data_IF_231898526928
#
_entry.id   IF_231898526928
#
_cell.length_a   1.000
_cell.length_b   1.000
_cell.length_c   1.000
_cell.angle_alpha   90.00
_cell.angle_beta   90.00
_cell.angle_gamma   90.00
#
_symmetry.space_group_name_H-M   'P 1'
#
loop_
_entity.id
_entity.type
_entity.pdbx_description
1 polymer ?
#
# COMPACT_ATOMS: atom_id res chain seq x y z
N UNK A 1 -15.90 12.48 -11.02
CA UNK A 1 -17.11 12.05 -12.36
C UNK A 1 -16.00 11.95 -13.74
N UNK A 2 -16.50 11.48 -14.90
CA UNK A 2 -16.08 11.54 -16.00
C UNK A 2 -17.60 11.81 -16.60
N UNK A 3 -17.52 13.07 -17.11
CA UNK A 3 -18.85 13.78 -17.47
C UNK A 3 -18.75 13.35 -19.34
N UNK A 4 -20.27 13.19 -19.65
CA UNK A 4 -20.97 13.14 -21.02
C UNK A 4 -19.45 13.02 -22.11
N UNK A 5 -18.81 12.10 -23.15
CA UNK A 5 -18.07 12.36 -23.73
C UNK A 5 -18.30 12.81 -24.94
N UNK A 6 -18.45 13.71 -26.62
CA UNK A 6 -18.35 13.81 -27.68
C UNK A 6 -18.00 12.67 -28.66
N UNK A 7 -16.17 11.83 -27.76
CA UNK A 7 -15.66 10.87 -28.22
C UNK A 7 -16.23 9.72 -28.18
N UNK A 8 -17.05 9.16 -27.71
CA UNK A 8 -17.47 8.22 -27.09
C UNK A 8 -18.03 7.50 -26.04
N UNK A 9 -18.26 6.52 -25.47
CA UNK A 9 -18.65 5.88 -24.03
C UNK A 9 -17.67 5.18 -23.26
N UNK A 10 -17.90 5.43 -21.86
CA UNK A 10 -16.65 5.02 -20.85
C UNK A 10 -17.10 3.68 -20.53
N UNK A 11 -15.84 2.79 -20.31
CA UNK A 11 -15.63 1.90 -19.55
C UNK A 11 -14.85 1.79 -18.21
N UNK A 12 -15.49 1.19 -16.97
CA UNK A 12 -14.62 1.13 -15.82
C UNK A 12 -13.99 -0.14 -15.24
N UNK A 13 -12.80 0.01 -15.33
CA UNK A 13 -11.80 -1.00 -14.41
C UNK A 13 -11.85 -0.68 -13.24
N UNK A 14 -11.50 -1.48 -12.03
CA UNK A 14 -10.91 -1.91 -11.09
C UNK A 14 -9.66 -2.63 -11.31
N UNK A 15 -8.68 -2.24 -10.43
CA UNK A 15 -7.48 -3.04 -10.32
C UNK A 15 -7.76 -4.65 -10.17
N UNK A 16 -8.40 -5.03 -10.01
CA UNK A 16 -8.58 -6.64 -9.79
C UNK A 16 -9.98 -7.45 -10.48
N UNK A 17 -10.41 -6.64 -10.90
CA UNK A 17 -11.89 -7.15 -11.85
C UNK A 17 -12.67 -5.51 -12.98
N UNK A 18 -13.10 -6.30 -13.97
CA UNK A 18 -14.35 -4.72 -14.84
C UNK A 18 -15.08 -4.86 -13.67
N UNK A 19 -16.01 -3.63 -13.97
CA UNK A 19 -17.18 -3.72 -13.12
C UNK A 19 -18.55 -4.12 -13.89
N UNK A 20 -19.60 -4.82 -13.30
CA UNK A 20 -20.68 -5.13 -14.01
C UNK A 20 -21.30 -4.47 -14.51
N UNK A 21 -22.17 -4.68 -15.40
CA UNK A 21 -22.74 -3.78 -16.35
C UNK A 21 -21.46 -3.37 -17.43
N UNK A 22 -20.70 -3.66 -17.33
CA UNK A 22 -19.16 -3.42 -18.15
C UNK A 22 -19.06 -3.20 -19.81
N UNK A 23 -19.95 -3.19 -19.99
CA UNK A 23 -20.13 -2.27 -21.67
C UNK A 23 -20.18 -0.67 -21.19
N UNK A 24 -20.03 -0.27 -22.50
CA UNK A 24 -19.80 1.19 -22.68
C UNK A 24 -20.70 2.01 -21.81
N UNK A 25 -20.66 3.13 -21.17
CA UNK A 25 -21.51 3.97 -20.57
C UNK A 25 -21.56 5.64 -20.74
N UNK A 26 -22.68 6.48 -20.98
CA UNK A 26 -22.74 7.86 -21.26
C UNK A 26 -21.55 8.86 -20.63
N UNK A 27 -22.12 8.54 -18.78
CA UNK A 27 -21.09 8.85 -17.69
C UNK A 27 -20.59 8.05 -16.79
N UNK A 28 -19.90 8.42 -15.98
CA UNK A 28 -19.28 7.70 -14.75
C UNK A 28 -19.09 8.64 -13.56
N UNK A 29 -20.11 8.59 -12.50
CA UNK A 29 -19.54 9.15 -11.03
C UNK A 29 -19.63 8.31 -10.23
N UNK A 30 -18.36 8.68 -9.74
CA UNK A 30 -17.63 7.87 -8.10
C UNK A 30 -18.09 9.09 -6.63
N UNK A 31 -18.60 8.39 -6.21
CA UNK A 31 -18.99 9.02 -4.59
C UNK A 31 -18.13 8.52 -3.64
N UNK A 32 -16.85 8.90 -2.77
CA UNK A 32 -15.94 8.61 -2.03
C UNK A 32 -17.16 8.77 -0.43
N UNK A 33 -17.19 8.30 0.48
CA UNK A 33 -17.52 8.46 1.39
C UNK A 33 -16.49 8.75 2.80
N UNK A 34 -15.70 7.96 3.17
CA UNK A 34 -14.26 8.15 2.96
C UNK A 34 -13.05 8.75 2.67
N UNK A 35 -13.02 9.77 2.52
CA UNK A 35 -12.14 10.63 1.27
C UNK A 35 -10.60 10.73 2.59
N UNK A 36 -10.58 10.39 3.78
CA UNK A 36 -9.85 10.71 4.65
C UNK A 36 -8.90 9.35 4.85
N UNK A 37 -9.56 7.67 4.29
CA UNK A 37 -9.50 6.42 4.50
C UNK A 37 -8.08 6.32 3.34
N UNK A 38 -7.14 5.37 3.68
CA UNK A 38 -6.81 5.05 2.89
C UNK A 38 -7.38 3.66 2.05
N UNK A 39 -6.68 4.18 0.69
CA UNK A 39 -7.23 3.57 -0.33
C UNK A 39 -7.35 1.95 -0.10
N UNK A 40 -8.06 1.02 -0.82
CA UNK A 40 -8.66 0.24 -0.10
C UNK A 40 -9.70 0.04 0.51
N UNK A 41 -10.61 0.95 0.64
CA UNK A 41 -11.79 1.70 1.58
C UNK A 41 -13.16 1.53 0.62
N UNK A 42 -14.64 1.14 0.60
CA UNK A 42 -15.12 1.41 -0.37
C UNK A 42 -15.82 2.77 -0.81
N UNK A 43 -15.86 2.66 -2.20
CA UNK A 43 -16.26 3.54 -2.68
C UNK A 43 -17.98 3.35 -3.78
N UNK A 44 -18.80 4.34 -3.70
CA UNK A 44 -19.66 4.23 -4.84
C UNK A 44 -19.80 4.78 -6.25
N UNK A 45 -19.94 3.84 -6.65
CA UNK A 45 -19.77 4.09 -8.50
C UNK A 45 -21.24 3.98 -9.00
N UNK A 46 -21.14 4.80 -9.86
CA UNK A 46 -22.76 4.88 -10.64
C UNK A 46 -22.53 5.14 -12.04
N UNK A 47 -23.35 4.55 -13.03
CA UNK A 47 -23.24 4.78 -14.37
C UNK A 47 -23.96 5.40 -14.86
N UNK A 48 -24.39 6.53 -15.94
CA UNK A 48 -25.15 7.46 -16.25
C UNK A 48 -25.35 6.81 -17.47
N UNK A 49 -26.60 6.37 -18.16
CA UNK A 49 -26.92 6.30 -19.44
C UNK A 49 -27.95 7.65 -20.17
N UNK A 50 -27.88 8.25 -21.13
CA UNK A 50 -28.87 9.06 -21.82
C UNK A 50 -29.44 8.24 -22.96
N UNK A 51 -30.76 8.77 -22.97
CA UNK A 51 -31.51 8.25 -24.23
C UNK A 51 -32.42 6.99 -23.74
N UNK A 52 -32.43 6.84 -22.48
CA UNK A 52 -33.34 5.40 -21.70
C UNK A 52 -34.57 6.08 -21.49
N UNK A 53 -35.86 5.30 -21.97
CA UNK A 53 -36.51 4.97 -21.59
C UNK A 53 -37.27 4.57 -20.28
N UNK A 54 -37.73 5.17 -19.28
CA UNK A 54 -37.98 4.62 -17.79
C UNK A 54 -38.39 3.60 -17.56
N UNK A 55 -39.53 2.29 -18.82
CA UNK A 55 -39.34 1.20 -18.56
C UNK A 55 -37.89 0.68 -18.93
N UNK A 56 -37.04 0.94 -19.85
CA UNK A 56 -35.95 0.35 -19.99
C UNK A 56 -34.60 0.37 -18.82
N UNK A 57 -34.87 1.62 -18.27
CA UNK A 57 -34.17 1.97 -16.53
C UNK A 57 -34.74 0.95 -15.43
N UNK A 58 -36.47 0.81 -15.18
CA UNK A 58 -36.58 -0.08 -14.48
C UNK A 58 -35.97 -1.61 -14.21
N UNK A 59 -36.23 -1.88 -15.53
CA UNK A 59 -35.92 -3.46 -15.77
C UNK A 59 -34.61 -3.83 -15.27
N UNK A 60 -33.83 -2.72 -15.66
CA UNK A 60 -32.05 -2.80 -15.08
C UNK A 60 -32.09 -2.13 -13.72
N UNK A 61 -32.84 -2.31 -13.01
CA UNK A 61 -32.96 -1.94 -11.75
C UNK A 61 -32.00 -0.32 -11.48
N UNK A 62 -32.15 0.18 -12.80
CA UNK A 62 -31.46 1.71 -12.74
C UNK A 62 -32.50 2.85 -11.76
N UNK A 63 -32.17 3.65 -11.67
CA UNK A 63 -32.91 4.92 -10.81
C UNK A 63 -33.47 5.98 -11.78
N UNK A 64 -34.36 6.20 -12.78
CA UNK A 64 -34.90 7.20 -13.24
C UNK A 64 -34.70 8.76 -13.08
N UNK A 65 -34.13 9.25 -14.07
CA UNK A 65 -33.56 10.51 -13.99
C UNK A 65 -34.21 11.65 -14.75
N UNK A 66 -34.86 12.73 -14.30
CA UNK A 66 -35.86 13.16 -15.19
C UNK A 66 -34.91 13.74 -16.36
N UNK A 67 -35.34 13.83 -17.85
CA UNK A 67 -34.70 14.47 -19.03
C UNK A 67 -34.33 12.69 -19.80
N UNK A 68 -34.67 11.72 -19.28
CA UNK A 68 -34.99 10.20 -20.52
C UNK A 68 -32.49 9.90 -20.05
N UNK A 69 -32.65 9.87 -18.56
CA UNK A 69 -31.14 9.42 -18.27
C UNK A 69 -31.59 8.76 -17.03
N UNK A 70 -30.42 7.29 -17.05
CA UNK A 70 -30.80 6.46 -16.00
C UNK A 70 -29.75 6.34 -15.69
N UNK A 71 -29.62 6.17 -14.33
CA UNK A 71 -28.65 6.02 -13.15
C UNK A 71 -28.21 4.93 -12.58
N UNK A 72 -27.35 3.60 -12.91
CA UNK A 72 -27.31 2.57 -12.50
C UNK A 72 -26.55 2.46 -11.16
N UNK A 73 -26.22 1.74 -10.22
CA UNK A 73 -25.24 1.57 -9.19
C UNK A 73 -24.35 0.38 -9.90
N UNK A 74 -23.39 0.71 -10.06
CA UNK A 74 -22.47 -0.18 -10.31
C UNK A 74 -21.81 -1.77 -9.04
N UNK A 75 -21.63 -2.44 -9.93
CA UNK A 75 -21.30 -3.69 -8.93
C UNK A 75 -20.05 -4.05 -9.07
N UNK A 76 -19.15 -5.30 -8.65
CA UNK A 76 -18.54 -6.25 -9.23
C UNK A 76 -18.80 -7.06 -10.16
N UNK A 77 -18.11 -7.40 -10.76
CA UNK A 77 -18.46 -8.84 -11.47
C UNK A 77 -18.86 -9.72 -10.98
N UNK A 78 -20.05 -10.46 -11.14
CA UNK A 78 -20.62 -11.90 -10.92
C UNK A 78 -20.88 -11.66 -9.31
N UNK A 79 -21.61 -10.12 -9.11
CA UNK A 79 -22.46 -9.90 -7.31
C UNK A 79 -24.05 -9.44 -8.27
N UNK A 80 -23.95 -9.98 -9.61
CA UNK A 80 -25.22 -9.47 -9.99
C UNK A 80 -26.57 -10.34 -9.05
N UNK A 81 -25.96 -11.44 -9.26
CA UNK A 81 -27.23 -12.70 -8.93
C UNK A 81 -26.52 -13.10 -7.37
N UNK A 82 -26.72 -12.54 -6.27
CA UNK A 82 -26.32 -13.11 -4.91
C UNK A 82 -27.29 -13.95 -4.03
N UNK A 83 -27.19 -14.87 -3.85
CA UNK A 83 -28.48 -16.09 -3.29
C UNK A 83 -28.47 -15.11 -1.18
N UNK A 84 -30.31 -14.38 -1.67
CA UNK A 84 -30.54 -14.23 -0.17
C UNK A 84 -30.40 -14.72 1.26
N UNK A 85 -29.25 -15.75 1.43
CA UNK A 85 -28.93 -16.54 3.08
C UNK A 85 -27.98 -15.45 3.66
N UNK A 86 -28.59 -15.39 4.93
CA UNK A 86 -28.22 -14.25 6.31
C UNK A 86 -26.85 -14.64 6.42
N UNK A 87 -26.79 -15.89 6.86
CA UNK A 87 -25.29 -16.07 7.43
C UNK A 87 -24.00 -15.83 6.45
N UNK A 88 -24.28 -15.90 4.97
CA UNK A 88 -23.39 -15.55 3.80
C UNK A 88 -22.99 -14.27 3.54
N UNK A 89 -23.98 -13.22 4.32
CA UNK A 89 -23.97 -12.10 3.93
C UNK A 89 -22.87 -10.54 4.14
N UNK A 90 -22.51 -11.03 5.46
CA UNK A 90 -20.95 -10.15 5.55
C UNK A 90 -19.64 -10.54 4.53
N UNK A 91 -19.64 -11.51 4.49
CA UNK A 91 -18.20 -12.43 3.72
C UNK A 91 -18.54 -11.74 2.24
N UNK A 92 -19.48 -12.08 1.94
CA UNK A 92 -20.15 -11.67 0.51
C UNK A 92 -20.37 -10.36 0.31
N UNK A 93 -21.08 -9.50 0.58
CA UNK A 93 -21.21 -8.47 0.96
C UNK A 93 -20.08 -7.57 0.81
N UNK A 94 -18.80 -7.45 1.65
CA UNK A 94 -17.63 -7.24 1.53
C UNK A 94 -17.11 -7.37 0.29
N UNK A 95 -16.78 -9.08 -0.23
CA UNK A 95 -16.58 -9.35 -1.42
C UNK A 95 -16.82 -8.12 -2.87
N UNK A 96 -18.58 -7.77 -2.54
CA UNK A 96 -18.56 -6.84 -3.61
C UNK A 96 -19.06 -5.33 -3.48
N UNK A 97 -18.16 -4.98 -2.29
CA UNK A 97 -17.98 -3.70 -2.19
C UNK A 97 -16.66 -3.19 -3.13
N UNK A 98 -17.30 -2.26 -3.93
CA UNK A 98 -15.84 -1.33 -4.72
C UNK A 98 -14.93 -0.91 -3.88
N UNK A 99 -14.16 -0.95 -4.02
CA UNK A 99 -12.83 -0.63 -2.61
C UNK A 99 -11.61 -0.12 -3.48
N UNK A 100 -12.11 0.83 -4.38
CA UNK A 100 -11.11 1.42 -5.21
C UNK A 100 -11.44 2.54 -5.99
N UNK A 101 -10.85 3.58 -6.48
CA UNK A 101 -11.27 4.12 -7.57
C UNK A 101 -11.10 4.07 -8.72
N UNK A 102 -12.35 3.52 -9.75
CA UNK A 102 -12.22 3.38 -10.80
C UNK A 102 -11.25 3.88 -12.02
N UNK A 103 -10.20 3.29 -12.69
CA UNK A 103 -9.96 3.92 -13.86
C UNK A 103 -10.66 4.14 -14.49
N UNK A 104 -11.45 5.37 -15.46
CA UNK A 104 -12.30 5.23 -16.48
C UNK A 104 -11.53 5.70 -17.52
N UNK A 105 -11.88 4.96 -18.86
CA UNK A 105 -11.37 5.29 -20.20
C UNK A 105 -12.63 5.31 -21.40
N UNK A 106 -11.92 5.57 -22.80
CA UNK A 106 -13.18 5.92 -23.34
C UNK A 106 -13.08 4.20 -23.85
N UNK A 107 -14.13 3.52 -24.62
CA UNK A 107 -14.25 2.44 -25.33
C UNK A 107 -13.47 2.23 -26.45
N UNK A 108 -13.66 2.93 -27.00
CA UNK A 108 -13.29 3.46 -28.64
C UNK A 108 -11.22 3.18 -28.27
N UNK A 109 -10.91 3.73 -26.87
CA UNK A 109 -9.65 4.26 -26.51
C UNK A 109 -8.92 2.95 -26.67
N UNK A 110 -7.67 2.93 -28.23
CA UNK A 110 -6.88 1.51 -28.70
C UNK A 110 -5.39 1.64 -28.20
N UNK A 111 -4.93 2.87 -27.34
CA UNK A 111 -3.99 3.11 -27.24
C UNK A 111 -3.38 2.54 -26.29
N UNK A 112 -2.04 1.97 -26.42
CA UNK A 112 -1.43 1.56 -25.28
C UNK A 112 -1.00 2.01 -23.49
N UNK A 113 -1.95 3.24 -23.49
CA UNK A 113 -1.80 4.09 -22.18
C UNK A 113 -3.31 4.33 -22.67
N UNK A 114 -3.89 3.71 -21.60
CA UNK A 114 -5.47 4.25 -21.64
C UNK A 114 -5.24 5.89 -20.61
N UNK A 115 -6.03 7.31 -21.40
CA UNK A 115 -5.84 7.69 -20.29
C UNK A 115 -7.44 8.06 -19.09
N UNK A 116 -6.90 8.43 -18.06
CA UNK A 116 -8.22 8.18 -17.43
C UNK A 116 -8.71 9.53 -17.43
N UNK A 117 -10.07 9.67 -17.23
CA UNK A 117 -11.15 10.31 -17.67
C UNK A 117 -11.56 10.60 -16.16
N UNK A 118 -11.65 10.15 -15.00
CA UNK A 118 -12.06 10.69 -13.95
C UNK A 118 -11.04 11.55 -13.37
N UNK A 119 -12.27 12.81 -13.24
CA UNK A 119 -11.96 13.97 -12.61
C UNK A 119 -12.82 14.11 -11.54
N UNK A 120 -11.79 15.16 -10.27
CA UNK A 120 -12.73 15.13 -8.94
C UNK A 120 -12.94 16.62 -9.36
N UNK A 121 -14.65 17.01 -8.67
CA UNK A 121 -15.09 18.12 -8.62
C UNK A 121 -15.31 19.12 -7.19
N UNK A 122 -14.59 19.99 -7.63
CA UNK A 122 -14.38 20.69 -6.29
C UNK A 122 -15.45 21.74 -6.05
N UNK A 123 -15.64 22.37 -4.46
CA UNK A 123 -16.42 23.28 -4.03
C UNK A 123 -17.79 22.86 -3.97
N UNK A 124 -18.05 21.33 -4.10
CA UNK A 124 -19.41 20.71 -3.62
C UNK A 124 -19.89 20.67 -2.01
N UNK A 125 -20.58 21.73 -1.74
CA UNK A 125 -20.88 21.72 -0.43
C UNK A 125 -21.51 20.24 0.63
N UNK A 126 -21.18 20.05 1.30
CA UNK A 126 -21.03 18.46 2.02
C UNK A 126 -19.97 17.27 1.71
N UNK A 127 -19.17 18.28 0.92
CA UNK A 127 -18.00 16.91 0.40
C UNK A 127 -16.86 17.66 0.65
N UNK A 128 -15.70 16.70 0.82
CA UNK A 128 -14.36 17.33 1.28
C UNK A 128 -13.55 17.59 -0.14
N UNK A 129 -12.41 18.50 0.12
CA UNK A 129 -12.01 19.26 -0.97
C UNK A 129 -11.07 17.45 -1.60
N UNK A 130 -10.80 18.39 -3.01
CA UNK A 130 -10.71 17.42 -4.17
C UNK A 130 -9.00 17.66 -3.82
N UNK A 131 -8.42 16.13 -3.82
CA UNK A 131 -6.96 16.46 -3.60
C UNK A 131 -6.15 16.54 -4.71
N UNK A 132 -5.03 17.30 -4.29
CA UNK A 132 -4.15 18.05 -5.47
C UNK A 132 -3.71 16.86 -6.44
N UNK A 133 -4.11 16.51 -7.84
CA UNK A 133 -3.98 15.63 -8.51
C UNK A 133 -2.19 15.54 -8.65
N UNK A 134 -1.85 14.68 -8.25
CA UNK A 134 0.06 14.64 -8.57
C UNK A 134 0.12 15.01 -9.65
N UNK A 135 0.97 15.94 -10.01
CA UNK A 135 1.96 16.48 -11.23
C UNK A 135 2.60 15.43 -11.33
N UNK A 136 2.57 14.35 -12.20
CA UNK A 136 3.48 13.72 -12.64
C UNK A 136 3.84 14.98 -13.65
N UNK A 137 5.35 15.33 -13.69
CA UNK A 137 6.14 16.03 -14.27
C UNK A 137 6.19 15.23 -15.44
N UNK A 138 5.50 14.77 -16.44
CA UNK A 138 6.02 14.20 -17.83
C UNK A 138 6.89 14.04 -18.22
N UNK A 139 8.02 15.06 -18.26
CA UNK A 139 9.50 14.70 -18.09
C UNK A 139 10.28 13.57 -17.14
N UNK A 140 9.47 12.96 -16.02
CA UNK A 140 9.63 11.50 -15.74
C UNK A 140 8.94 10.71 -16.34
N UNK A 141 9.02 10.36 -17.67
CA UNK A 141 9.29 9.21 -18.36
C UNK A 141 9.66 8.30 -17.52
N UNK A 142 8.98 7.09 -17.02
CA UNK A 142 9.25 6.39 -16.16
C UNK A 142 10.73 6.41 -16.19
N UNK A 143 11.19 5.99 -14.77
CA UNK A 143 12.89 5.90 -14.80
C UNK A 143 13.72 4.40 -15.69
N UNK A 144 12.31 3.35 -15.98
CA UNK A 144 12.46 2.53 -16.44
C UNK A 144 10.86 2.32 -16.98
N UNK A 145 10.27 2.57 -18.43
CA UNK A 145 8.79 1.84 -18.56
C UNK A 145 9.40 0.50 -19.75
N UNK A 146 9.51 -0.79 -18.80
CA UNK A 146 10.30 -1.95 -19.38
C UNK A 146 8.83 -2.65 -20.47
N UNK A 147 7.78 -1.83 -20.77
CA UNK A 147 7.00 -2.26 -21.82
C UNK A 147 6.90 -1.57 -23.09
N UNK A 148 7.13 -0.30 -22.86
CA UNK A 148 7.41 0.40 -24.15
C UNK A 148 8.88 1.06 -24.37
N UNK A 149 10.08 0.49 -23.40
CA UNK A 149 11.51 0.40 -24.24
C UNK A 149 12.09 -1.03 -24.33
N UNK A 150 12.42 -1.57 -25.71
CA UNK A 150 12.87 -2.50 -25.79
C UNK A 150 14.46 -2.72 -25.04
N UNK A 151 14.44 -3.34 -23.68
CA UNK A 151 15.22 -4.08 -23.12
C UNK A 151 16.76 -4.20 -22.88
N UNK A 152 17.21 -2.61 -23.27
CA UNK A 152 18.62 -2.86 -23.18
C UNK A 152 19.36 -1.88 -22.67
N UNK A 153 18.42 -0.47 -22.28
CA UNK A 153 18.90 0.79 -21.57
C UNK A 153 18.02 0.68 -20.23
N UNK A 154 16.70 0.37 -20.19
CA UNK A 154 16.24 0.27 -18.88
C UNK A 154 16.78 -0.62 -17.87
N UNK A 155 17.63 -0.04 -17.28
CA UNK A 155 18.54 0.01 -15.71
C UNK A 155 17.28 -0.75 -14.77
N UNK A 156 16.79 -2.12 -15.11
CA UNK A 156 15.83 -2.64 -13.49
C UNK A 156 16.55 -3.44 -13.09
N UNK A 157 17.95 -3.71 -13.20
CA UNK A 157 18.56 -4.77 -12.73
C UNK A 157 19.30 -4.36 -11.32
N UNK A 158 19.40 -5.29 -10.71
CA UNK A 158 19.37 -5.19 -9.74
C UNK A 158 21.00 -4.13 -8.85
N UNK A 159 21.88 -3.97 -9.42
CA UNK A 159 22.74 -3.20 -9.41
C UNK A 159 22.77 -1.50 -9.19
N UNK A 160 21.52 -1.49 -9.43
CA UNK A 160 20.73 -0.18 -9.59
C UNK A 160 20.53 0.63 -8.11
N UNK A 161 20.08 -0.49 -7.46
CA UNK A 161 19.64 -0.02 -6.13
C UNK A 161 20.95 -0.11 -5.06
N UNK A 162 21.85 -0.42 -5.63
CA UNK A 162 23.55 -0.71 -4.88
C UNK A 162 23.69 -1.19 -3.86
N UNK A 163 23.25 -2.86 -4.09
CA UNK A 163 23.09 -3.31 -2.41
C UNK A 163 23.88 -3.90 -1.74
N UNK A 164 25.32 -3.11 -1.44
CA UNK A 164 26.29 -3.64 -1.23
C UNK A 164 26.16 -3.99 0.39
N UNK A 165 26.40 -4.86 0.77
CA UNK A 165 27.23 -5.58 2.25
C UNK A 165 28.29 -5.22 2.17
N UNK A 166 29.58 -4.72 3.10
CA UNK A 166 30.63 -4.28 3.02
C UNK A 166 31.25 -5.93 3.83
N UNK A 167 32.26 -6.22 3.58
CA UNK A 167 32.77 -7.84 4.44
C UNK A 167 33.28 -6.73 5.57
N UNK A 168 32.43 -7.81 7.12
CA UNK A 168 32.50 -6.84 8.06
C UNK A 168 31.80 -6.49 8.95
N UNK A 169 30.55 -5.43 7.89
CA UNK A 169 30.02 -4.60 8.21
C UNK A 169 28.58 -4.82 8.29
N UNK A 170 28.03 -5.09 9.70
CA UNK A 170 26.55 -5.45 9.92
C UNK A 170 26.34 -3.79 10.01
N UNK A 171 24.97 -4.15 9.78
CA UNK A 171 23.95 -2.78 9.25
C UNK A 171 22.77 -2.79 9.64
N UNK A 172 21.96 -1.82 10.10
CA UNK A 172 20.32 -1.72 10.06
C UNK A 172 20.34 -0.97 8.92
N UNK A 173 19.14 -1.92 8.50
CA UNK A 173 18.41 -1.70 6.86
C UNK A 173 17.30 -1.01 6.90
N UNK A 174 16.88 -0.57 6.32
CA UNK A 174 15.48 -0.61 6.16
C UNK A 174 14.48 0.04 4.66
N UNK A 175 13.91 -0.39 4.21
CA UNK A 175 12.98 -0.78 3.29
C UNK A 175 11.56 -0.04 3.34
N UNK A 176 11.25 1.51 2.57
CA UNK A 176 9.91 2.07 2.75
C UNK A 176 9.41 1.94 1.36
N UNK A 177 8.15 1.35 1.26
CA UNK A 177 7.07 0.46 0.45
C UNK A 177 6.21 1.69 0.53
N UNK A 178 5.47 2.46 -0.16
CA UNK A 178 5.01 3.38 -0.53
C UNK A 178 4.42 3.29 -1.94
N UNK A 179 3.33 2.34 -2.02
CA UNK A 179 3.08 2.63 -3.65
C UNK A 179 1.79 3.26 -3.87
N UNK A 180 1.47 3.51 -5.33
CA UNK A 180 0.13 4.32 -5.75
C UNK A 180 -0.31 3.76 -6.98
N UNK A 181 -1.28 3.46 -7.06
CA UNK A 181 -2.19 2.97 -8.55
C UNK A 181 -1.70 3.92 -9.42
N UNK A 182 -2.25 5.29 -9.56
CA UNK A 182 -2.57 6.10 -10.43
C UNK A 182 -2.30 7.56 -10.00
N UNK A 183 -1.83 8.56 -10.48
CA UNK A 183 -2.20 9.73 -10.30
C UNK A 183 -2.91 10.64 -9.56
N UNK A 184 -4.19 9.95 -9.52
CA UNK A 184 -5.61 10.24 -9.01
C UNK A 184 -5.93 9.63 -7.22
N UNK A 185 -5.16 8.04 -7.41
CA UNK A 185 -5.31 7.54 -6.22
C UNK A 185 -3.88 7.57 -4.97
N UNK A 186 -3.08 8.05 -5.72
CA UNK A 186 -1.44 8.64 -5.23
C UNK A 186 -1.89 9.52 -4.25
N UNK A 187 -2.22 9.92 -2.87
CA UNK A 187 -2.56 11.04 -2.20
C UNK A 187 -1.41 11.72 -1.68
N UNK A 188 -1.37 13.73 -1.80
CA UNK A 188 -0.59 13.92 -0.99
C UNK A 188 0.00 13.40 0.38
N UNK A 189 -0.81 13.03 0.94
CA UNK A 189 -0.31 12.66 2.46
C UNK A 189 0.89 11.12 2.43
N UNK A 190 0.62 10.51 1.00
CA UNK A 190 1.56 9.61 1.22
C UNK A 190 3.31 10.03 1.29
N UNK A 191 3.56 10.93 0.42
CA UNK A 191 4.69 11.36 0.45
C UNK A 191 5.58 11.60 2.05
N UNK A 192 4.31 12.92 3.01
CA UNK A 192 4.26 13.03 3.85
C UNK A 192 4.50 11.86 4.87
N UNK A 193 4.08 11.08 4.99
CA UNK A 193 4.28 9.49 5.98
C UNK A 193 5.23 9.02 5.33
N UNK A 194 5.93 8.82 4.39
CA UNK A 194 7.44 8.68 3.76
C UNK A 194 8.56 9.32 4.73
N UNK A 195 8.33 10.57 4.25
CA UNK A 195 9.51 11.90 4.92
C UNK A 195 9.39 11.39 6.39
N UNK A 196 8.27 11.20 7.27
CA UNK A 196 8.05 11.16 8.78
C UNK A 196 8.83 10.10 9.21
N UNK A 197 8.63 9.16 8.34
CA UNK A 197 9.05 7.51 8.84
C UNK A 197 10.47 7.65 8.25
N UNK A 198 10.94 7.99 7.64
CA UNK A 198 12.20 8.17 7.11
C UNK A 198 13.06 9.24 8.13
N UNK A 199 12.55 10.18 8.18
CA UNK A 199 13.02 10.87 9.69
C UNK A 199 13.43 10.04 11.03
N UNK A 200 12.24 9.65 11.25
CA UNK A 200 12.33 8.40 12.32
C UNK A 200 13.43 7.35 12.42
N UNK A 201 13.88 6.85 11.31
CA UNK A 201 14.87 5.96 11.05
C UNK A 201 16.24 7.17 11.70
N UNK A 202 16.26 7.83 10.67
CA UNK A 202 17.45 8.43 10.86
C UNK A 202 17.36 8.81 12.41
N UNK A 203 16.97 9.39 12.87
CA UNK A 203 16.76 9.98 14.34
C UNK A 203 17.36 8.88 15.23
N UNK A 204 16.90 7.66 14.69
CA UNK A 204 17.42 6.22 15.57
C UNK A 204 18.78 5.58 15.07
N UNK A 205 19.60 6.45 14.47
CA UNK A 205 20.84 5.78 13.76
C UNK A 205 20.91 5.14 12.33
N UNK A 206 19.96 4.83 11.50
CA UNK A 206 19.97 4.56 10.43
C UNK A 206 20.48 5.28 9.12
N UNK A 207 21.44 4.89 8.74
CA UNK A 207 22.40 5.59 7.84
C UNK A 207 21.56 6.09 6.40
N UNK A 208 21.58 7.09 6.40
CA UNK A 208 20.70 7.39 4.80
C UNK A 208 21.07 6.47 3.88
N UNK A 209 22.23 6.03 3.32
CA UNK A 209 22.46 4.69 2.29
C UNK A 209 21.83 3.55 2.55
N UNK A 210 21.87 3.19 3.93
CA UNK A 210 20.94 2.07 4.07
C UNK A 210 19.41 2.23 4.43
N UNK A 211 18.89 3.22 3.61
CA UNK A 211 17.13 3.33 3.72
C UNK A 211 16.84 3.61 2.40
N UNK A 212 16.45 2.86 1.69
CA UNK A 212 15.62 2.31 0.54
C UNK A 212 14.49 2.48 -0.05
N UNK A 213 14.04 3.93 -0.57
CA UNK A 213 12.69 4.20 -1.08
C UNK A 213 12.27 4.03 -1.84
N UNK A 214 11.07 3.16 -1.71
CA UNK A 214 10.05 2.85 -3.20
C UNK A 214 8.96 3.58 -3.34
N UNK A 215 8.51 4.52 -4.07
CA UNK A 215 7.28 5.39 -3.86
C UNK A 215 7.14 5.81 -5.26
N UNK A 216 5.54 4.94 -5.54
CA UNK A 216 4.93 5.79 -6.81
C UNK A 216 5.86 5.28 -7.92
N UNK A 217 5.52 6.26 -9.26
CA UNK A 217 6.86 5.81 -10.58
C UNK A 217 6.35 7.43 -10.79
N UNK A 218 7.26 8.34 -10.35
CA UNK A 218 7.79 9.73 -10.67
C UNK A 218 8.77 10.86 -9.53
N UNK A 219 9.30 10.62 -8.17
CA UNK A 219 9.86 11.36 -7.70
C UNK A 219 11.52 10.69 -7.61
N UNK A 220 12.20 11.90 -8.02
CA UNK A 220 13.77 10.70 -8.06
C UNK A 220 14.51 10.78 -6.25
N UNK A 221 14.00 11.98 -5.81
CA UNK A 221 14.03 12.39 -4.04
C UNK A 221 13.29 12.72 -3.24
N UNK A 222 13.56 12.18 -2.33
CA UNK A 222 12.65 12.92 -0.83
C UNK A 222 13.43 14.02 -0.09
N UNK A 223 12.82 14.76 0.08
CA UNK A 223 13.27 15.48 1.14
C UNK A 223 12.66 15.37 2.62
N UNK A 224 13.94 15.04 3.71
CA UNK A 224 13.68 14.82 4.72
C UNK A 224 14.22 15.86 5.54
N UNK A 225 15.43 17.03 5.20
CA UNK A 225 15.73 17.77 5.85
C UNK A 225 15.81 19.26 5.51
N UNK A 226 14.94 19.84 4.85
CA UNK A 226 14.46 21.29 4.77
C UNK A 226 15.91 21.38 3.25
N UNK A 227 16.19 20.05 2.21
CA UNK A 227 17.08 20.26 1.27
C UNK A 227 17.98 19.88 1.38
N UNK A 228 18.70 19.37 2.05
CA UNK A 228 20.24 19.61 2.74
C UNK A 228 20.65 18.30 2.75
N UNK A 229 20.12 17.22 2.08
CA UNK A 229 20.52 15.65 1.88
C UNK A 229 19.53 14.76 1.75
N UNK A 230 18.60 14.90 0.79
CA UNK A 230 17.65 14.21 0.21
C UNK A 230 18.13 12.54 0.18
N UNK A 231 16.95 11.60 0.24
CA UNK A 231 17.03 10.39 0.06
C UNK A 231 16.74 10.16 -1.30
N UNK A 232 17.45 9.16 -1.88
CA UNK A 232 16.96 8.65 -3.18
C UNK A 232 15.65 7.68 -2.99
N UNK A 233 15.42 7.94 -4.09
CA UNK A 233 13.80 7.16 -4.27
C UNK A 233 13.75 6.35 -5.65
N UNK A 234 13.47 5.61 -5.60
CA UNK A 234 13.34 4.41 -6.77
C UNK A 234 11.65 4.02 -6.89
N UNK A 235 11.57 4.00 -8.69
CA UNK A 235 9.88 3.74 -8.70
C UNK A 235 9.41 2.24 -7.75
N UNK A 236 7.80 2.54 -7.61
CA UNK A 236 7.48 1.41 -6.53
C UNK A 236 7.35 0.09 -8.16
N UNK A 237 7.20 0.44 -9.67
CA UNK A 237 6.94 0.02 -10.24
C UNK A 237 8.56 -1.66 -10.58
N UNK A 238 9.44 -0.56 -10.18
CA UNK A 238 10.52 -1.45 -10.10
C UNK A 238 10.89 -2.92 -9.04
N UNK A 239 9.57 -3.54 -9.64
CA UNK A 239 8.91 -4.82 -8.25
C UNK A 239 10.10 -5.88 -8.60
N UNK A 240 10.91 -6.12 -9.51
CA UNK A 240 11.85 -7.03 -9.44
C UNK A 240 13.08 -6.51 -8.46
N UNK A 241 13.51 -5.65 -8.49
CA UNK A 241 14.59 -4.93 -8.34
C UNK A 241 14.26 -4.45 -6.01
N UNK A 242 13.41 -4.14 -6.16
CA UNK A 242 12.86 -4.00 -4.86
C UNK A 242 12.83 -5.98 -4.07
N UNK A 243 12.55 -6.69 -4.84
CA UNK A 243 12.30 -7.93 -4.67
C UNK A 243 13.54 -8.56 -4.58
N UNK A 244 14.72 -8.45 -4.86
CA UNK A 244 15.84 -8.79 -5.58
C UNK A 244 16.57 -7.93 -4.07
N UNK A 245 16.33 -6.78 -3.72
CA UNK A 245 16.80 -6.06 -2.27
C UNK A 245 16.56 -6.71 -1.61
N UNK A 246 15.39 -7.25 -1.41
CA UNK A 246 15.08 -7.40 0.15
C UNK A 246 15.45 -8.55 0.48
N UNK A 247 15.74 -9.83 -0.64
CA UNK A 247 15.98 -10.75 -0.85
C UNK A 247 17.38 -11.14 -0.25
N UNK A 248 18.80 -10.46 -1.56
CA UNK A 248 19.85 -9.69 -0.97
C UNK A 248 20.30 -9.68 0.33
N UNK A 249 19.25 -8.77 1.16
CA UNK A 249 19.69 -8.33 2.55
C UNK A 249 19.11 -9.44 3.78
N UNK A 250 18.47 -10.33 3.19
CA UNK A 250 17.66 -11.11 4.16
C UNK A 250 18.60 -12.79 4.13
N UNK A 251 19.37 -12.66 2.47
CA UNK A 251 20.28 -14.32 2.43
C UNK A 251 21.71 -13.92 2.76
N UNK A 252 22.27 -12.35 3.03
CA UNK A 252 23.32 -12.47 2.84
C UNK A 252 24.18 -12.30 4.40
N UNK A 253 24.70 -13.38 4.83
CA UNK A 253 25.23 -13.78 6.71
C UNK A 253 25.84 -12.27 6.86
N UNK A 254 25.32 -11.81 8.01
CA UNK A 254 26.56 -10.30 8.92
C UNK A 254 26.00 -10.11 7.71
N UNK A 255 24.87 -9.45 7.01
CA UNK A 255 25.18 -8.25 6.56
C UNK A 255 24.10 -7.21 7.35
N UNK A 256 23.53 -7.44 7.89
CA UNK A 256 21.96 -6.84 8.62
C UNK A 256 21.93 -7.43 9.79
N UNK A 257 21.79 -6.72 10.67
CA UNK A 257 21.43 -6.79 11.92
C UNK A 257 20.10 -6.60 12.15
N UNK A 258 19.35 -5.32 11.72
CA UNK A 258 17.86 -5.08 11.99
C UNK A 258 17.37 -4.73 10.55
N UNK A 259 16.31 -5.63 10.06
CA UNK A 259 15.62 -5.38 8.86
C UNK A 259 14.51 -4.38 9.18
N UNK A 260 14.24 -3.31 9.02
CA UNK A 260 13.01 -2.42 8.71
C UNK A 260 12.05 -2.70 7.51
N UNK A 261 10.68 -3.45 7.13
CA UNK A 261 9.94 -2.69 6.15
C UNK A 261 8.55 -2.08 6.59
N UNK A 262 8.93 -1.11 5.90
CA UNK A 262 7.35 0.03 6.18
C UNK A 262 6.78 -0.09 4.93
N UNK A 263 5.54 -0.16 5.16
CA UNK A 263 4.63 -0.69 3.89
C UNK A 263 3.44 0.37 3.87
N UNK A 264 2.77 0.91 3.14
CA UNK A 264 1.84 1.95 3.12
C UNK A 264 1.48 2.40 1.58
N UNK A 265 1.19 1.06 1.32
CA UNK A 265 0.08 0.75 -0.31
C UNK A 265 -0.76 0.63 -0.91
N UNK A 266 -1.51 1.35 -1.49
CA UNK A 266 -2.95 0.90 -1.70
C UNK A 266 -3.15 -0.63 -1.94
N UNK A 267 -3.91 -1.40 -1.19
CA UNK A 267 -4.24 -2.72 -1.21
C UNK A 267 -5.43 -3.52 -1.41
N UNK A 268 -5.42 -4.80 -2.23
CA UNK A 268 -6.58 -5.26 -2.68
C UNK A 268 -7.70 -6.28 -1.27
N UNK A 269 -8.20 -6.55 -1.74
CA UNK A 269 -9.32 -7.58 -0.11
C UNK A 269 -8.28 -8.49 0.10
N UNK A 270 -7.06 -8.77 -0.20
CA UNK A 270 -6.03 -9.70 -0.04
C UNK A 270 -4.86 -9.38 1.37
N UNK A 271 -4.66 -7.87 1.10
CA UNK A 271 -3.69 -7.04 1.82
C UNK A 271 -2.11 -7.34 0.61
N UNK A 272 -2.74 -7.78 -1.15
CA UNK A 272 -1.91 -7.53 -2.24
C UNK A 272 -1.49 -6.14 -2.01
N UNK A 273 -0.41 -5.75 -2.20
CA UNK A 273 0.02 -4.01 -2.60
C UNK A 273 0.17 -3.84 -3.87
N UNK A 274 -0.70 -2.46 -4.15
CA UNK A 274 -0.76 -2.43 -5.77
C UNK A 274 0.68 -1.23 -5.81
N UNK A 275 1.68 -1.47 -6.78
CA UNK A 275 2.66 -0.47 -6.76
C UNK A 275 2.48 0.60 -7.56
N UNK A 276 1.95 0.40 -9.06
CA UNK A 276 2.12 1.41 -9.75
C UNK A 276 1.39 0.73 -11.48
N UNK A 277 0.06 1.58 -11.88
CA UNK A 277 -0.22 1.30 -13.25
C UNK A 277 0.12 1.55 -14.15
N UNK A 278 0.89 0.63 -15.19
CA UNK A 278 2.73 1.27 -16.01
C UNK A 278 1.43 1.60 -17.23
N UNK A 279 0.75 0.30 -17.47
CA UNK A 279 0.14 0.26 -19.00
C UNK A 279 -1.05 1.69 -18.90
N UNK A 280 -1.22 1.79 -17.70
CA UNK A 280 -2.97 2.76 -17.32
C UNK A 280 -3.86 2.23 -18.09
N UNK A 281 -3.69 0.96 -17.71
CA UNK A 281 -5.72 0.37 -18.73
C UNK A 281 -6.44 0.12 -16.74
N UNK A 282 -6.07 0.42 -16.03
CA UNK A 282 -6.49 -0.08 -14.63
C UNK A 282 -6.53 -1.28 -14.30
N UNK A 283 -6.01 -2.16 -14.43
CA UNK A 283 -5.85 -3.84 -14.16
C UNK A 283 -5.22 -3.92 -13.96
N UNK A 284 -4.45 -4.56 -12.58
CA UNK A 284 -3.08 -4.70 -12.15
C UNK A 284 -2.46 -5.95 -12.47
N UNK A 285 -1.90 -6.06 -13.14
CA UNK A 285 -0.95 -7.39 -14.24
C UNK A 285 0.35 -7.73 -12.76
N UNK A 286 0.83 -8.69 -13.06
CA UNK A 286 1.74 -9.36 -12.05
C UNK A 286 2.70 -8.36 -11.54
N UNK A 287 2.87 -7.24 -12.81
CA UNK A 287 4.56 -7.00 -12.23
C UNK A 287 3.89 -5.49 -11.49
N UNK A 288 2.51 -5.11 -11.69
CA UNK A 288 2.54 -4.28 -10.81
C UNK A 288 1.66 -4.68 -9.50
N UNK A 289 1.70 -5.52 -8.94
CA UNK A 289 1.43 -5.40 -7.76
C UNK A 289 2.42 -7.00 -7.12
N UNK A 290 2.38 -6.24 -5.77
CA UNK A 290 3.15 -6.77 -4.89
C UNK A 290 2.55 -7.91 -3.85
N UNK A 291 2.50 -9.03 -3.99
CA UNK A 291 1.58 -9.74 -3.10
C UNK A 291 2.41 -10.51 -1.50
N UNK A 292 1.16 -10.71 -0.14
CA UNK A 292 1.75 -11.37 0.23
C UNK A 292 2.57 -12.53 0.44
N UNK A 293 2.23 -13.34 -0.47
CA UNK A 293 2.82 -14.69 -0.61
C UNK A 293 4.77 -14.32 -1.16
N UNK A 294 5.08 -13.19 -1.79
CA UNK A 294 5.79 -12.38 -2.33
C UNK A 294 6.43 -11.79 -1.15
N UNK A 295 5.78 -11.11 -0.39
CA UNK A 295 6.41 -10.59 0.62
C UNK A 295 7.01 -11.76 1.67
N UNK A 296 6.15 -13.14 1.89
CA UNK A 296 6.91 -14.13 2.83
C UNK A 296 7.67 -14.75 1.96
N UNK A 297 7.82 -14.93 0.59
CA UNK A 297 8.76 -15.65 0.07
C UNK A 297 10.31 -14.75 -0.01
N UNK A 298 10.43 -13.58 -0.28
CA UNK A 298 11.22 -12.61 -0.13
C UNK A 298 12.20 -12.24 1.25
N UNK A 299 11.23 -12.48 2.61
CA UNK A 299 11.62 -12.76 3.94
C UNK A 299 11.44 -13.73 4.64
N UNK A 300 11.89 -14.86 4.52
CA UNK A 300 11.70 -16.17 4.69
C UNK A 300 13.38 -16.30 4.63
N UNK A 301 13.68 -17.11 6.37
CA UNK A 301 14.98 -17.58 6.80
C UNK A 301 16.01 -16.31 6.80
N UNK A 302 15.14 -15.39 6.88
CA UNK A 302 16.15 -13.89 7.21
C UNK A 302 17.28 -13.76 8.03
N UNK A 303 18.27 -13.93 7.46
CA UNK A 303 19.49 -13.97 8.21
C UNK A 303 20.18 -13.12 9.64
N UNK A 304 19.06 -11.72 9.11
CA UNK A 304 18.75 -10.63 10.03
C UNK A 304 18.99 -11.37 11.27
N UNK A 305 18.92 -10.55 12.50
CA UNK A 305 18.85 -10.64 13.63
C UNK A 305 17.26 -10.64 14.15
N UNK A 306 16.70 -9.58 13.37
CA UNK A 306 15.19 -9.67 13.90
C UNK A 306 14.65 -8.39 12.46
N UNK A 307 13.53 -8.68 11.86
CA UNK A 307 13.28 -8.10 10.80
C UNK A 307 11.36 -7.76 11.70
N UNK A 308 11.54 -5.86 11.17
CA UNK A 308 10.40 -5.20 11.80
C UNK A 308 9.45 -4.70 10.45
N UNK A 309 8.12 -5.20 10.59
CA UNK A 309 7.24 -4.58 9.48
C UNK A 309 6.12 -4.67 10.17
N UNK A 310 6.06 -2.79 9.41
CA UNK A 310 5.48 -1.92 9.97
C UNK A 310 4.32 -1.82 8.43
N UNK A 311 2.83 -1.79 9.15
CA UNK A 311 1.88 -2.22 7.78
C UNK A 311 1.01 -1.33 7.77
N UNK A 312 1.36 0.15 7.24
CA UNK A 312 0.04 0.96 7.57
C UNK A 312 -0.73 0.84 6.04
N UNK A 313 -1.62 0.27 6.09
CA UNK A 313 -2.71 0.31 4.45
C UNK A 313 -3.45 -0.91 4.95
N UNK A 314 -4.56 -0.73 4.05
CA UNK A 314 -5.77 -1.46 4.16
C UNK A 314 -5.51 -2.98 4.58
N UNK A 315 -6.52 -3.88 4.92
CA UNK A 315 -6.08 -5.21 5.02
C UNK A 315 -4.75 -5.65 5.97
N UNK A 316 -4.28 -4.56 6.50
CA UNK A 316 -2.64 -4.88 7.35
C UNK A 316 -2.54 -5.73 8.07
N UNK A 317 -3.92 -6.83 8.24
CA UNK A 317 -3.92 -7.79 9.38
C UNK A 317 -3.39 -8.95 8.26
N UNK A 318 -3.88 -9.08 6.82
CA UNK A 318 -3.11 -10.14 6.52
C UNK A 318 -2.07 -10.46 6.49
N UNK A 319 -1.46 -9.40 6.42
CA UNK A 319 0.15 -9.82 6.46
C UNK A 319 0.11 -10.43 8.03
N UNK A 320 -0.35 -9.76 8.72
CA UNK A 320 0.14 -10.06 10.34
C UNK A 320 -0.41 -11.76 10.66
N UNK A 321 -1.40 -12.06 9.64
CA UNK A 321 -1.77 -13.21 9.79
C UNK A 321 -1.03 -14.27 8.91
N UNK A 322 -0.49 -14.03 7.67
CA UNK A 322 -0.04 -14.93 6.78
C UNK A 322 1.81 -14.43 7.59
N UNK A 323 2.09 -14.02 8.25
CA UNK A 323 3.55 -14.03 8.98
C UNK A 323 3.50 -15.19 10.48
N UNK A 324 1.91 -15.36 11.12
CA UNK A 324 1.96 -15.87 12.28
C UNK A 324 1.47 -17.59 11.64
N UNK A 325 1.33 -17.55 10.23
CA UNK A 325 1.05 -19.19 10.03
C UNK A 325 2.68 -19.51 9.18
N UNK A 326 3.48 -18.68 8.89
CA UNK A 326 4.27 -19.37 8.58
C UNK A 326 5.66 -19.91 9.64
N UNK A 327 6.10 -20.74 8.73
CA UNK A 327 7.69 -21.41 9.87
C UNK A 327 9.00 -21.30 9.08
N UNK A 328 8.91 -19.85 8.40
CA UNK A 328 10.45 -19.45 7.97
C UNK A 328 10.55 -18.04 8.33
N UNK A 329 9.64 -17.83 9.35
CA UNK A 329 9.56 -16.10 10.31
C UNK A 329 9.78 -16.07 11.48
N UNK A 330 10.53 -16.83 11.75
CA UNK A 330 10.76 -17.06 13.74
C UNK A 330 11.36 -15.62 13.94
N UNK A 331 12.31 -14.88 13.37
CA UNK A 331 12.82 -13.24 13.92
C UNK A 331 11.93 -12.09 13.37
N UNK A 332 10.76 -12.76 13.06
CA UNK A 332 9.71 -11.52 12.07
C UNK A 332 8.92 -10.74 13.43
N UNK A 333 8.67 -9.37 13.49
CA UNK A 333 7.63 -8.90 14.04
C UNK A 333 6.96 -8.08 13.41
N UNK A 334 5.51 -8.50 13.27
CA UNK A 334 4.61 -7.68 12.30
C UNK A 334 3.56 -6.46 13.37
N UNK A 335 3.78 -5.48 12.87
CA UNK A 335 2.33 -4.59 13.59
C UNK A 335 1.73 -3.76 12.34
N UNK A 336 0.29 -4.15 12.45
CA UNK A 336 -0.85 -3.88 11.20
C UNK A 336 -1.44 -2.56 11.92
N UNK A 337 -2.11 -1.58 11.35
CA UNK A 337 -2.64 -0.77 11.19
C UNK A 337 -4.20 -0.95 11.66
N UNK A 338 -4.26 -1.94 11.44
CA UNK A 338 -5.96 -2.61 11.55
C UNK A 338 -6.04 -4.21 11.15
N UNK A 339 -7.13 -4.52 11.09
CA UNK A 339 -7.17 -6.30 10.94
C UNK A 339 -7.66 -6.89 10.21
N UNK A 340 -7.71 -7.84 9.05
CA UNK A 340 -7.47 -8.33 8.14
C UNK A 340 -9.04 -7.88 7.03
N UNK A 341 -9.34 -7.32 7.65
CA UNK A 341 -10.65 -6.51 6.98
C UNK A 341 -11.36 -5.39 7.07
N UNK A 342 -10.42 -4.63 7.51
CA UNK A 342 -10.41 -3.33 8.10
C UNK A 342 -9.76 -2.53 7.27
N UNK A 343 -9.98 -1.35 7.04
CA UNK A 343 -9.46 0.00 6.22
C UNK A 343 -8.37 0.69 7.56
N UNK A 344 -7.44 1.06 6.55
CA UNK A 344 -6.24 2.10 7.72
C UNK A 344 -7.27 3.58 7.58
N UNK A 345 -7.65 4.22 8.13
CA UNK A 345 -8.03 5.89 8.59
C UNK A 345 -6.51 6.45 8.30
N UNK A 346 -6.75 7.84 7.79
CA UNK A 346 -5.91 8.88 7.77
C UNK A 346 -4.33 9.05 8.19
N UNK A 347 -3.87 7.97 7.79
CA UNK A 347 -2.70 7.36 8.06
C UNK A 347 -2.34 7.77 10.09
N UNK A 348 -3.17 7.90 11.03
CA UNK A 348 -3.36 7.74 12.05
C UNK A 348 -1.99 6.36 12.86
N UNK A 349 -1.60 5.22 12.53
CA UNK A 349 -0.40 4.69 11.98
C UNK A 349 0.46 5.06 13.04
N UNK A 350 0.94 5.63 11.52
CA UNK A 350 2.05 6.61 10.93
C UNK A 350 2.70 7.29 11.40
N UNK A 351 1.53 8.23 11.85
CA UNK A 351 1.27 9.43 13.23
C UNK A 351 1.95 8.84 14.28
N UNK A 352 1.36 8.26 14.71
CA UNK A 352 1.22 7.20 15.70
C UNK A 352 2.72 7.03 16.33
N UNK A 353 3.34 6.39 15.37
CA UNK A 353 4.77 5.94 15.46
C UNK A 353 5.70 7.26 15.08
N UNK A 354 5.43 7.78 14.34
CA UNK A 354 6.39 9.14 14.38
C UNK A 354 6.50 10.15 15.46
N UNK A 355 5.39 10.57 15.94
CA UNK A 355 5.50 11.37 17.05
C UNK A 355 5.60 10.58 18.31
N UNK A 356 6.15 9.38 18.29
CA UNK A 356 6.56 8.73 19.55
C UNK A 356 8.19 8.99 19.67
N UNK A 357 8.47 10.15 20.61
CA UNK A 357 9.85 10.52 20.15
C UNK A 357 10.50 9.48 20.98
N UNK A 358 10.93 8.13 21.60
CA UNK A 358 11.80 7.44 21.96
C UNK A 358 11.28 5.81 21.58
N UNK A 359 12.20 5.71 20.55
CA UNK A 359 12.16 4.09 19.97
C UNK A 359 12.58 3.37 21.11
N UNK A 360 13.16 3.62 22.25
CA UNK A 360 13.90 3.49 23.32
C UNK A 360 12.79 2.63 24.22
N UNK A 361 11.68 2.83 23.86
CA UNK A 361 10.17 1.96 24.61
C UNK A 361 9.62 0.39 23.86
N UNK A 362 10.26 -0.34 24.78
CA UNK A 362 9.87 -2.00 24.66
C UNK A 362 8.80 -2.04 23.32
N UNK A 363 8.88 -2.45 22.63
CA UNK A 363 7.90 -2.91 21.09
C UNK A 363 6.47 -3.47 21.77
N UNK A 364 6.11 -3.86 22.89
CA UNK A 364 5.03 -4.55 23.94
C UNK A 364 4.46 -3.33 24.37
N UNK A 365 5.38 -1.84 25.08
CA UNK A 365 4.63 -1.04 25.53
C UNK A 365 4.18 0.14 24.81
N UNK A 366 4.97 0.24 23.34
CA UNK A 366 4.21 1.11 22.26
C UNK A 366 3.35 0.54 21.82
N UNK A 367 3.08 -0.48 21.58
CA UNK A 367 1.38 -1.17 21.09
C UNK A 367 0.42 -1.74 22.14
N UNK A 368 0.63 -1.24 23.28
CA UNK A 368 -0.40 -1.13 24.82
C UNK A 368 -0.61 0.44 24.65
N UNK A 369 0.09 1.27 24.43
CA UNK A 369 -0.61 2.74 24.12
C UNK A 369 -1.33 3.20 23.37
N UNK A 370 -1.08 2.39 21.99
CA UNK A 370 -1.90 2.63 20.92
C UNK A 370 -3.00 2.13 20.60
N UNK A 371 -3.49 0.52 21.52
CA UNK A 371 -4.68 0.11 21.77
C UNK A 371 -5.59 1.10 22.70
N UNK A 372 -4.81 1.71 23.67
CA UNK A 372 -5.41 2.95 24.28
C UNK A 372 -6.18 4.28 23.83
N UNK A 373 -5.15 4.18 22.39
CA UNK A 373 -5.06 5.93 21.61
C UNK A 373 -5.98 5.96 20.60
N UNK A 374 -5.90 4.28 19.25
CA UNK A 374 -6.64 4.30 18.43
C UNK A 374 -8.09 4.39 18.14
N UNK A 375 -9.04 5.11 18.19
CA UNK A 375 -10.30 5.08 18.28
C UNK A 375 -11.04 4.63 16.90
N UNK A 376 -10.17 4.73 16.15
CA UNK A 376 -10.67 3.62 14.70
C UNK A 376 -10.30 3.17 14.17
N UNK A 377 -9.82 2.21 14.28
CA UNK A 377 -8.81 0.75 13.91
C UNK A 377 -8.50 -0.11 14.96
N UNK A 378 -9.16 -1.01 14.98
CA UNK A 378 -7.99 -1.93 15.50
C UNK A 378 -7.38 -2.80 15.60
N UNK A 379 -5.96 -2.37 16.26
CA UNK A 379 -4.28 -3.03 16.33
C UNK A 379 -4.10 -4.33 16.40
N UNK A 380 -3.25 -5.10 15.64
CA UNK A 380 -3.16 -6.46 15.57
C UNK A 380 -1.79 -6.39 16.01
N UNK A 381 -1.16 -7.20 16.74
CA UNK A 381 0.25 -7.86 16.50
C UNK A 381 0.67 -9.02 16.49
N UNK A 382 1.70 -9.84 15.97
CA UNK A 382 2.43 -11.31 16.08
C UNK A 382 3.21 -11.64 16.45
N UNK A 383 3.97 -12.09 17.10
CA UNK A 383 5.47 -12.03 17.31
C UNK A 383 5.77 -13.50 17.28
N UNK A 384 7.12 -13.68 16.56
CA UNK A 384 7.44 -15.40 16.29
C UNK A 384 8.06 -14.94 17.90
N UNK A 385 8.11 -16.38 18.86
CA UNK A 385 8.98 -16.70 19.95
C UNK A 385 9.88 -17.63 19.60
N UNK A 386 11.01 -17.34 19.89
CA UNK A 386 11.82 -19.15 19.94
C UNK A 386 10.92 -20.47 20.91
N UNK A 387 10.95 -21.06 20.43
CA UNK A 387 10.26 -22.16 20.56
C UNK A 387 9.16 -21.74 20.86
N UNK A 388 8.19 -23.42 19.95
CA UNK A 388 7.13 -24.02 19.99
C UNK A 388 5.90 -22.31 19.70
N UNK A 389 5.55 -22.93 18.45
CA UNK A 389 4.12 -22.14 18.46
C UNK A 389 2.70 -22.25 19.10
N UNK A 390 2.32 -21.52 20.31
CA UNK A 390 1.39 -22.20 21.03
C UNK A 390 0.66 -20.76 20.91
N UNK A 391 -1.20 -21.12 20.19
CA UNK A 391 -1.97 -20.06 20.06
C UNK A 391 -2.45 -19.79 21.40
N UNK A 392 -2.37 -18.02 21.27
CA UNK A 392 -2.42 -17.39 22.41
C UNK A 392 -2.83 -15.92 21.90
N UNK A 393 -4.82 -15.65 21.75
CA UNK A 393 -4.84 -14.28 21.55
C UNK A 393 -5.04 -14.22 22.95
N UNK A 394 -4.28 -12.63 23.29
CA UNK A 394 -4.27 -11.97 24.41
C UNK A 394 -5.28 -10.82 24.37
N UNK A 395 -6.95 -11.85 25.15
CA UNK A 395 -7.60 -10.77 25.94
C UNK A 395 -6.96 -10.67 27.13
N UNK A 396 -6.57 -9.47 27.59
CA UNK A 396 -6.06 -9.47 29.17
C UNK A 396 -5.10 -10.52 29.97
N UNK A 397 -3.79 -9.17 30.47
CA UNK A 397 -3.13 -9.60 31.20
C UNK A 397 -1.80 -10.38 31.19
N UNK A 398 -0.82 -9.85 31.66
CA UNK A 398 0.55 -9.98 32.51
C UNK A 398 1.05 -11.83 31.91
N UNK A 399 1.82 -12.25 31.48
CA UNK A 399 3.05 -12.04 32.02
C UNK A 399 4.40 -12.28 31.23
N UNK A 400 5.44 -11.82 31.31
CA UNK A 400 7.08 -12.35 30.66
C UNK A 400 7.40 -12.53 28.95
N UNK A 401 8.17 -11.58 28.58
CA UNK A 401 9.78 -11.29 28.46
C UNK A 401 9.56 -10.00 27.54
N UNK A 402 10.61 -9.27 27.87
CA UNK A 402 11.26 -8.21 27.85
C UNK A 402 11.88 -7.85 26.06
N UNK A 403 11.78 -7.14 25.27
CA UNK A 403 12.36 -6.47 24.34
C UNK A 403 12.75 -5.22 24.42
N UNK A 404 13.69 -4.70 25.28
CA UNK A 404 13.68 -2.72 25.53
C UNK A 404 14.89 -3.35 24.33
N UNK A 405 14.49 -2.22 24.07
CA UNK A 405 15.97 -1.70 23.45
C UNK A 405 17.01 -0.90 24.44
N UNK A 406 18.00 -1.52 25.17
CA UNK A 406 18.93 -1.44 25.59
C UNK A 406 19.70 -0.52 24.83
N UNK A 407 20.43 0.67 24.39
CA UNK A 407 21.20 1.94 23.85
C UNK A 407 22.77 1.68 24.85
N UNK A 408 22.99 0.56 25.65
CA UNK A 408 24.19 0.48 26.52
C UNK A 408 24.97 -0.79 26.29
N UNK A 409 24.76 -1.44 25.14
CA UNK A 409 25.71 -2.47 25.02
C UNK A 409 26.35 -2.58 23.37
N UNK A 410 26.40 -1.36 23.55
CA UNK A 410 27.09 -1.12 21.72
C UNK A 410 28.42 -0.36 21.92
N UNK A 411 29.30 0.26 23.35
CA UNK A 411 30.30 0.59 23.91
C UNK A 411 31.25 0.26 24.28
N UNK A 412 31.09 -0.80 25.27
CA UNK A 412 32.26 -1.79 25.23
C UNK A 412 32.63 -3.47 25.24
N UNK A 413 32.24 -3.39 24.19
CA UNK A 413 32.18 -4.66 23.57
C UNK A 413 33.07 -4.86 22.07
N UNK A 414 33.04 -3.59 21.76
CA UNK A 414 34.74 -3.37 20.26
C UNK A 414 36.08 -2.96 20.82
N UNK A 415 36.26 -2.54 21.91
CA UNK A 415 37.34 -1.59 22.66
C UNK A 415 38.27 -2.58 23.35
N UNK A 416 38.16 -4.08 23.06
CA UNK A 416 39.42 -5.17 24.06
C UNK A 416 40.11 -5.83 23.14
N UNK A 417 40.99 -5.23 22.12
CA UNK A 417 42.52 -6.06 22.32
C UNK A 417 43.49 -5.12 21.04
N UNK A 418 44.07 -4.27 21.86
CA UNK A 418 45.27 -4.13 21.75
C UNK A 418 46.08 -3.82 22.92
N UNK A 419 46.61 -4.79 23.78
CA UNK A 419 47.04 -4.56 24.27
C UNK A 419 48.92 -4.11 24.50
N UNK A 420 49.29 -3.40 25.11
CA UNK A 420 50.80 -3.51 25.22
C UNK A 420 51.81 -2.70 24.56
#
# INVERSE_FOLDING_TARGET
MAPKSPYGRYVASLPDTRLSGGGAHDAVLVLDPYPEASWGHVVLVFFIDTKTSRLQCQERRGIYLDKDECMYLAHRDRCHDAPTRKSRRRNFAFKCEINFLPTVHLDMDQTRTKRNHLKCLPGLPGYHTCPKAWSLNHNSLALCDPLSHNSHHCVTTPDTIRSSCRLFEVCDQAVLLSGGWNSVTIGDQAEHRLVRMAQLLKNNGFKRRNIKVFHANGIEQLDTDGGKQPLRVYPSAMKLALRHHIQQMCSTVRCVDSLVLYLNSPTLQGGTMLLWDLNGNGLADEMERYSVEELLSDTANCSANYVQILVDQSYAGEVSHSVKLSRHHDNVIVMASGRGREYSHAGEFTEFWTNMSDFRACTLHLHRLKQIHALHCSSNSTHGIKGRARNLSFEGLYDAFFLCFEAMKLKNAYMGFIQR
#
